data_IF_078817996870
#
_entry.id   IF_078817996870
#
_cell.length_a   1.000
_cell.length_b   1.000
_cell.length_c   1.000
_cell.angle_alpha   90.00
_cell.angle_beta   90.00
_cell.angle_gamma   90.00
#
_symmetry.space_group_name_H-M   'P 1'
#
loop_
_entity.id
_entity.type
_entity.pdbx_description
1 polymer ?
#
# COMPACT_ATOMS: atom_id res chain seq x y z
N UNK A 1 -19.76 8.55 -0.14
CA UNK A 1 -19.14 7.55 -0.53
C UNK A 1 -19.88 6.30 -0.78
N UNK A 2 -20.07 5.63 -1.78
CA UNK A 2 -20.92 4.54 -1.94
C UNK A 2 -19.78 3.02 -1.30
N UNK A 3 -20.32 2.06 -0.37
CA UNK A 3 -19.94 0.76 0.00
C UNK A 3 -20.18 -0.45 -1.25
N UNK A 4 -18.81 -0.50 -2.35
CA UNK A 4 -19.05 -1.92 -3.11
C UNK A 4 -18.70 -2.73 -2.52
N UNK A 5 -18.90 -3.44 -2.28
CA UNK A 5 -18.66 -5.39 -2.02
C UNK A 5 -18.20 -5.65 -2.98
N UNK A 6 -16.88 -6.34 -2.45
CA UNK A 6 -16.08 -7.50 -3.33
C UNK A 6 -16.89 -9.01 -3.18
N UNK A 7 -16.47 -9.30 -3.82
CA UNK A 7 -16.80 -10.88 -4.29
C UNK A 7 -15.52 -11.73 -3.61
N UNK A 8 -15.70 -12.33 -2.73
CA UNK A 8 -14.48 -13.19 -2.18
C UNK A 8 -14.44 -14.15 -2.96
N UNK A 9 -15.88 -15.22 -3.56
CA UNK A 9 -15.27 -15.90 -4.81
C UNK A 9 -14.25 -15.92 -5.61
N UNK A 10 -14.33 -14.82 -6.05
CA UNK A 10 -13.13 -13.76 -7.55
C UNK A 10 -11.58 -13.73 -6.88
N UNK A 11 -11.63 -13.57 -5.24
CA UNK A 11 -10.67 -13.57 -4.64
C UNK A 11 -10.29 -15.04 -4.84
N UNK A 12 -10.64 -15.91 -4.07
CA UNK A 12 -10.37 -17.25 -3.33
C UNK A 12 -9.87 -18.07 -5.14
N UNK A 13 -10.79 -17.93 -6.06
CA UNK A 13 -10.20 -18.24 -7.62
C UNK A 13 -8.73 -18.41 -7.99
N UNK A 14 -7.62 -17.17 -7.42
CA UNK A 14 -6.52 -16.90 -7.40
C UNK A 14 -5.41 -17.73 -6.52
N UNK A 15 -6.00 -17.84 -5.44
CA UNK A 15 -5.03 -17.89 -4.34
C UNK A 15 -5.93 -18.84 -3.40
N UNK A 16 -5.57 -20.40 -2.89
CA UNK A 16 -6.14 -21.11 -1.80
C UNK A 16 -6.15 -19.77 -0.27
N UNK A 17 -5.33 -19.19 -0.35
CA UNK A 17 -5.79 -18.41 0.76
C UNK A 17 -5.86 -16.82 1.21
N UNK A 18 -7.53 -16.69 1.33
CA UNK A 18 -8.03 -15.35 1.32
C UNK A 18 -7.54 -14.06 1.90
N UNK A 19 -6.37 -14.58 2.73
CA UNK A 19 -6.20 -13.83 3.89
C UNK A 19 -4.77 -13.16 3.49
N UNK A 20 -3.78 -14.19 2.72
CA UNK A 20 -2.54 -13.55 2.26
C UNK A 20 -2.81 -12.97 0.88
N UNK A 21 -3.59 -13.03 0.47
CA UNK A 21 -4.64 -12.24 -0.84
C UNK A 21 -4.73 -10.68 -0.12
N UNK A 22 -5.73 -10.60 0.69
CA UNK A 22 -6.18 -9.36 1.25
C UNK A 22 -4.81 -9.15 2.17
N UNK A 23 -3.47 -9.20 2.45
CA UNK A 23 -2.39 -9.09 3.03
C UNK A 23 -1.86 -8.05 1.56
N UNK A 24 -1.78 -8.69 0.89
CA UNK A 24 -0.94 -8.44 -0.40
C UNK A 24 -1.99 -7.01 -1.68
N UNK A 25 -2.93 -7.14 -1.55
CA UNK A 25 -3.55 -5.99 -1.99
C UNK A 25 -3.64 -4.88 -0.49
N UNK A 26 -3.12 -4.80 0.45
CA UNK A 26 -3.41 -4.15 1.27
C UNK A 26 -1.93 -3.44 1.47
N UNK A 27 -1.03 -3.92 0.92
CA UNK A 27 0.38 -3.92 0.57
C UNK A 27 0.21 -2.78 -0.67
N UNK A 28 -0.14 -3.33 -2.06
CA UNK A 28 -0.21 -2.75 -2.93
C UNK A 28 -1.40 -1.17 -3.13
N UNK A 29 -2.26 -1.49 -1.69
CA UNK A 29 -2.77 0.05 -2.00
C UNK A 29 -1.94 1.27 -1.10
N UNK A 30 -1.26 0.53 0.16
CA UNK A 30 -0.56 1.51 0.70
C UNK A 30 0.90 2.06 -0.36
N UNK A 31 1.30 0.97 -1.57
CA UNK A 31 2.07 1.36 -2.54
C UNK A 31 1.13 2.63 -3.07
N UNK A 32 0.66 2.55 -3.58
CA UNK A 32 -0.62 3.54 -4.69
C UNK A 32 -1.33 4.92 -3.81
N UNK A 33 -0.98 4.79 -2.96
CA UNK A 33 -0.83 5.61 -1.79
C UNK A 33 -0.15 6.41 -1.37
N UNK A 34 1.04 5.81 -1.50
CA UNK A 34 2.96 6.36 -1.60
C UNK A 34 2.51 7.47 -2.54
N UNK A 35 2.57 6.62 -3.88
CA UNK A 35 3.32 6.99 -4.77
C UNK A 35 1.93 8.74 -5.55
N UNK A 36 0.36 8.37 -4.80
CA UNK A 36 -0.68 9.61 -4.71
C UNK A 36 0.15 10.70 -4.20
N UNK A 37 0.44 10.58 -2.90
CA UNK A 37 0.83 11.33 -1.78
C UNK A 37 1.87 12.14 -2.61
N UNK A 38 2.98 11.45 -3.09
CA UNK A 38 4.07 12.42 -3.40
C UNK A 38 3.52 12.63 -4.80
N UNK A 39 3.07 12.67 -5.52
CA UNK A 39 2.49 13.46 -6.73
C UNK A 39 1.72 14.79 -5.84
N UNK A 40 1.14 14.75 -5.05
CA UNK A 40 0.40 15.80 -4.66
C UNK A 40 1.45 16.91 -3.88
N UNK A 41 2.05 15.82 -3.18
CA UNK A 41 3.29 17.09 -2.64
C UNK A 41 4.29 17.58 -4.03
N UNK A 42 4.55 17.08 -4.90
CA UNK A 42 5.24 17.73 -5.50
C UNK A 42 4.36 18.83 -5.91
N UNK A 43 3.25 18.63 -6.85
CA UNK A 43 2.26 19.79 -7.39
C UNK A 43 1.97 20.88 -6.23
N UNK A 44 2.18 20.53 -5.04
CA UNK A 44 1.47 21.69 -4.04
C UNK A 44 3.04 22.45 -3.81
N UNK A 45 4.13 21.85 -4.00
CA UNK A 45 5.41 22.48 -3.86
C UNK A 45 5.76 24.22 -3.96
N UNK A 46 4.99 24.41 -5.34
CA UNK A 46 4.91 25.89 -5.41
C UNK A 46 4.07 26.54 -5.19
N UNK A 47 3.25 26.10 -4.34
CA UNK A 47 2.44 27.32 -3.50
C UNK A 47 2.86 27.44 -2.00
N UNK A 48 3.37 25.99 -1.95
CA UNK A 48 4.58 25.85 -0.21
C UNK A 48 5.11 26.65 -0.19
N UNK A 49 5.80 26.85 -1.46
CA UNK A 49 7.08 27.85 -1.19
C UNK A 49 7.15 29.44 -1.11
N UNK A 50 5.61 29.70 -2.36
CA UNK A 50 5.13 30.96 -2.26
C UNK A 50 4.78 31.53 -1.33
N UNK A 51 4.21 30.76 -0.25
CA UNK A 51 3.37 30.84 1.18
C UNK A 51 4.70 30.82 1.83
N UNK A 52 5.75 30.31 2.12
CA UNK A 52 7.08 30.11 2.73
C UNK A 52 7.81 31.67 2.87
N UNK A 53 8.17 32.28 1.28
CA UNK A 53 8.75 33.32 0.91
C UNK A 53 8.04 34.17 -0.10
N UNK A 54 6.38 34.85 0.81
CA UNK A 54 6.05 35.69 0.40
C UNK A 54 6.96 37.15 -0.36
N UNK A 55 6.18 37.67 -1.16
CA UNK A 55 7.05 38.75 -1.53
C UNK A 55 6.66 39.97 -1.00
N UNK A 56 5.42 40.01 -0.44
CA UNK A 56 5.09 41.00 1.01
C UNK A 56 3.86 39.95 1.71
N UNK A 57 3.88 40.91 2.91
CA UNK A 57 2.71 40.42 4.26
C UNK A 57 1.25 39.78 3.73
N UNK A 58 0.91 40.76 2.23
CA UNK A 58 -0.32 40.45 2.03
C UNK A 58 -0.31 39.34 0.86
N UNK A 59 0.63 38.43 0.88
CA UNK A 59 0.95 37.71 0.09
C UNK A 59 0.83 36.29 0.80
N UNK A 60 1.41 36.52 2.41
CA UNK A 60 1.30 35.38 3.09
C UNK A 60 0.50 34.10 3.28
N UNK A 61 -0.89 35.27 3.28
CA UNK A 61 -2.01 34.69 3.36
C UNK A 61 -3.09 34.40 2.74
N UNK A 62 -2.90 34.34 0.76
CA UNK A 62 -3.55 34.03 0.17
C UNK A 62 -3.65 32.44 -0.18
N UNK A 63 -4.60 32.28 -0.37
CA UNK A 63 -5.05 30.81 -0.75
C UNK A 63 -5.40 31.02 -2.53
N UNK A 64 -4.23 30.18 -3.03
CA UNK A 64 -4.45 30.40 -4.51
C UNK A 64 -5.11 29.25 -5.27
N UNK A 65 -6.35 29.94 -6.18
CA UNK A 65 -7.44 29.01 -6.68
C UNK A 65 -7.20 27.42 -7.16
N UNK A 66 -5.73 27.46 -7.88
CA UNK A 66 -5.18 26.35 -8.53
C UNK A 66 -5.04 25.47 -6.99
N UNK A 67 -4.03 26.06 -6.09
CA UNK A 67 -3.94 25.08 -4.96
C UNK A 67 -5.00 24.14 -4.32
N UNK A 68 -6.01 24.91 -4.49
CA UNK A 68 -7.52 24.66 -3.88
C UNK A 68 -8.18 23.64 -5.06
N UNK A 69 -7.74 23.54 -6.55
CA UNK A 69 -8.36 22.72 -7.98
C UNK A 69 -7.25 21.53 -7.90
N UNK A 70 -6.35 21.70 -6.88
CA UNK A 70 -5.36 20.23 -7.12
C UNK A 70 -6.14 19.40 -6.38
N UNK A 71 -6.38 19.87 -4.88
CA UNK A 71 -6.64 19.57 -4.08
C UNK A 71 -7.75 18.38 -3.88
N UNK A 72 -8.60 19.32 -4.76
CA UNK A 72 -9.83 18.33 -5.08
C UNK A 72 -10.31 17.72 -6.46
N UNK A 73 -9.09 17.48 -6.63
CA UNK A 73 -9.18 16.44 -7.78
C UNK A 73 -8.15 15.41 -7.34
N UNK A 74 -7.32 15.29 -6.22
CA UNK A 74 -6.93 14.44 -5.79
C UNK A 74 -8.66 13.69 -4.48
N UNK A 75 -8.74 14.43 -4.28
CA UNK A 75 -9.72 14.20 -3.22
C UNK A 75 -10.79 13.44 -4.04
N UNK A 76 -11.32 13.84 -5.36
CA UNK A 76 -12.52 12.80 -5.80
C UNK A 76 -11.62 11.91 -6.36
N UNK A 77 -10.55 11.36 -6.60
CA UNK A 77 -9.81 10.15 -6.97
C UNK A 77 -10.18 8.82 -6.02
N UNK A 78 -10.21 7.77 -6.55
CA UNK A 78 -10.15 6.70 -6.02
C UNK A 78 -9.74 6.14 -5.50
N UNK A 79 -10.45 5.21 -4.17
CA UNK A 79 -9.29 4.75 -2.95
C UNK A 79 -8.40 4.06 -3.30
N UNK A 80 -7.23 4.39 -2.55
CA UNK A 80 -5.99 3.23 -3.09
C UNK A 80 -6.40 1.74 -2.95
N UNK A 81 -7.10 1.40 -2.06
CA UNK A 81 -7.67 0.43 -1.19
C UNK A 81 -8.67 -0.06 -2.86
N UNK A 82 -9.54 0.46 -3.21
CA UNK A 82 -10.45 0.22 -4.03
C UNK A 82 -9.44 0.03 -5.60
N UNK A 83 -8.79 0.95 -5.74
CA UNK A 83 -7.72 0.65 -7.27
C UNK A 83 -7.00 -0.45 -6.78
N UNK A 84 -6.26 -0.90 -6.00
CA UNK A 84 -5.52 -2.06 -5.55
C UNK A 84 -6.60 -3.17 -5.87
N UNK A 85 -7.70 -3.57 -5.41
CA UNK A 85 -8.49 -4.52 -5.40
C UNK A 85 -9.08 -4.76 -7.03
N UNK A 86 -9.28 -3.43 -7.63
CA UNK A 86 -9.88 -3.69 -9.22
C UNK A 86 -8.44 -4.43 -10.41
N UNK A 87 -7.29 -3.51 -9.66
CA UNK A 87 -5.83 -3.81 -10.31
C UNK A 87 -5.51 -5.57 -10.48
N UNK A 88 -6.14 -6.00 -8.39
CA UNK A 88 -5.87 -7.57 -8.56
C UNK A 88 -6.84 -8.06 -9.49
N UNK A 89 -8.09 -7.83 -9.25
CA UNK A 89 -9.53 -8.67 -10.09
C UNK A 89 -8.83 -8.75 -11.73
N UNK A 90 -8.24 -7.30 -11.97
CA UNK A 90 -7.72 -7.35 -13.59
C UNK A 90 -6.58 -7.97 -14.06
N UNK A 91 -5.73 -8.56 -13.00
CA UNK A 91 -4.19 -9.53 -12.92
C UNK A 91 -3.37 -8.44 -13.28
N UNK A 92 -3.48 -7.32 -13.09
CA UNK A 92 -2.39 -6.59 -13.16
C UNK A 92 -0.78 -6.37 -12.50
N UNK A 93 -0.96 -7.16 -11.54
CA UNK A 93 -0.39 -7.83 -10.64
C UNK A 93 -0.69 -8.91 -9.61
N UNK A 94 0.24 -9.41 -9.22
CA UNK A 94 -0.12 -11.21 -8.47
C UNK A 94 1.57 -10.91 -7.49
N UNK A 95 1.33 -11.84 -5.93
CA UNK A 95 1.74 -12.09 -5.36
C UNK A 95 2.48 -13.62 -5.36
N UNK A 96 3.59 -13.57 -4.80
CA UNK A 96 4.55 -14.75 -4.46
C UNK A 96 4.52 -15.26 -3.38
N UNK A 97 4.69 -16.20 -2.26
CA UNK A 97 5.00 -16.49 -0.78
C UNK A 97 6.68 -17.65 -1.45
N UNK A 98 7.90 -16.75 -0.87
CA UNK A 98 9.22 -17.31 -0.75
C UNK A 98 8.88 -18.27 0.20
N UNK A 99 9.43 -19.72 -0.33
CA UNK A 99 9.53 -20.87 -0.02
C UNK A 99 10.70 -20.40 1.11
N UNK A 100 10.40 -20.35 2.10
CA UNK A 100 12.04 -20.62 3.14
C UNK A 100 11.72 -21.55 3.30
N UNK A 101 13.18 -22.47 3.12
CA UNK A 101 13.64 -23.76 3.50
C UNK A 101 14.40 -23.26 5.23
N UNK A 102 13.53 -23.92 5.99
CA UNK A 102 14.03 -23.72 7.48
C UNK A 102 15.06 -24.89 7.32
N UNK A 103 16.59 -25.43 7.84
CA UNK A 103 17.93 -26.12 7.42
C UNK A 103 17.00 -26.81 8.57
N UNK A 104 16.69 -28.16 8.47
CA UNK A 104 16.17 -29.24 9.18
C UNK A 104 17.71 -29.18 10.43
N UNK A 105 17.10 -29.03 11.77
CA UNK A 105 18.88 -29.11 12.31
C UNK A 105 18.75 -30.49 12.13
N UNK A 106 20.22 -31.35 12.42
CA UNK A 106 20.48 -32.70 12.46
C UNK A 106 19.66 -32.75 13.83
N UNK A 107 19.19 -34.40 14.13
CA UNK A 107 18.85 -34.36 15.39
C UNK A 107 20.21 -34.67 15.77
N UNK A 108 20.78 -34.51 16.92
CA UNK A 108 22.00 -34.96 18.04
C UNK A 108 21.16 -36.56 18.53
N UNK A 109 21.69 -37.18 17.46
CA UNK A 109 22.06 -38.81 18.20
C UNK A 109 22.22 -38.77 19.50
N UNK A 110 20.83 -39.15 20.80
CA UNK A 110 21.30 -38.78 21.96
C UNK A 110 22.51 -40.30 21.79
N UNK A 111 23.59 -39.84 22.71
CA UNK A 111 24.70 -40.45 22.97
C UNK A 111 23.63 -41.53 24.26
N UNK A 112 23.62 -42.74 23.83
CA UNK A 112 22.87 -43.22 24.73
C UNK A 112 23.46 -43.43 26.09
N UNK A 113 23.35 -43.34 27.22
CA UNK A 113 24.21 -43.65 28.87
C UNK A 113 23.77 -44.71 29.07
N UNK A 114 24.84 -45.60 28.31
CA UNK A 114 25.03 -46.95 28.90
C UNK A 114 25.47 -46.81 30.40
N UNK A 115 24.44 -46.71 31.37
CA UNK A 115 24.38 -47.03 32.76
C UNK A 115 25.06 -48.03 32.79
N UNK A 116 25.96 -48.51 34.08
CA UNK A 116 26.80 -49.36 33.61
C UNK A 116 26.50 -51.02 34.22
N UNK A 117 27.06 -52.22 34.05
CA UNK A 117 28.15 -53.21 35.38
C UNK A 117 28.75 -53.48 34.83
#
# INVERSE_FOLDING_TARGET
MSISPVDLNRLRSKHDNLYETVVAISKRAREIHDEERADLEEKLLPYKEMIRNPASESESDKVFPEQIAISLEFEVREKPSRQAVQSFLGNEYDYTIPVTYEPVKPKDDEKAETDGN
#
